data_IF_113115297085
#
_entry.id   IF_113115297085
#
_cell.length_a   1.000
_cell.length_b   1.000
_cell.length_c   1.000
_cell.angle_alpha   90.00
_cell.angle_beta   90.00
_cell.angle_gamma   90.00
#
_symmetry.space_group_name_H-M   'P 1'
#
loop_
_entity.id
_entity.type
_entity.pdbx_description
1 polymer ?
#
# COMPACT_ATOMS: atom_id res chain seq x y z
N UNK A 1 -28.97 -18.47 -22.09
CA UNK A 1 -27.91 -18.25 -21.96
C UNK A 1 -26.93 -17.17 -22.28
N UNK A 2 -27.82 -15.56 -22.58
CA UNK A 2 -27.17 -14.80 -22.70
C UNK A 2 -27.15 -13.62 -21.17
N UNK A 3 -28.26 -13.87 -20.33
CA UNK A 3 -27.97 -13.33 -18.84
C UNK A 3 -26.94 -13.54 -18.54
N UNK A 4 -26.43 -14.91 -18.19
CA UNK A 4 -25.55 -15.33 -17.31
C UNK A 4 -24.07 -14.92 -17.48
N UNK A 5 -23.94 -14.89 -18.79
CA UNK A 5 -22.91 -13.98 -19.50
C UNK A 5 -22.30 -12.38 -19.15
N UNK A 6 -23.49 -11.66 -19.13
CA UNK A 6 -23.50 -10.50 -18.54
C UNK A 6 -23.35 -10.57 -16.86
N UNK A 7 -23.86 -11.04 -15.94
CA UNK A 7 -24.07 -11.45 -14.66
C UNK A 7 -22.43 -11.89 -14.06
N UNK A 8 -21.55 -12.80 -15.06
CA UNK A 8 -20.24 -12.89 -14.50
C UNK A 8 -19.40 -11.70 -15.01
N UNK A 9 -19.88 -10.84 -16.43
CA UNK A 9 -18.88 -10.01 -16.48
C UNK A 9 -18.65 -8.80 -15.48
N UNK A 10 -20.25 -8.71 -14.76
CA UNK A 10 -20.63 -7.69 -13.96
C UNK A 10 -19.60 -7.85 -12.48
N UNK A 11 -19.59 -9.15 -12.14
CA UNK A 11 -18.55 -9.76 -10.96
C UNK A 11 -17.06 -8.98 -11.06
N UNK A 12 -16.37 -9.58 -12.32
CA UNK A 12 -15.31 -9.27 -12.81
C UNK A 12 -14.83 -7.73 -12.07
N UNK A 13 -15.49 -6.80 -11.62
CA UNK A 13 -15.28 -5.66 -12.29
C UNK A 13 -15.18 -4.64 -10.80
N UNK A 14 -15.35 -5.73 -9.76
CA UNK A 14 -15.97 -5.25 -8.05
C UNK A 14 -14.81 -5.76 -7.47
N UNK A 15 -13.47 -6.30 -8.19
CA UNK A 15 -12.51 -6.92 -7.45
C UNK A 15 -11.13 -6.00 -7.46
N UNK A 16 -11.88 -4.51 -7.51
CA UNK A 16 -10.53 -3.60 -7.67
C UNK A 16 -10.28 -2.60 -6.30
N UNK A 17 -10.61 -3.29 -5.28
CA UNK A 17 -10.25 -2.08 -4.02
C UNK A 17 -9.50 -3.10 -3.10
N UNK A 18 -8.45 -3.75 -3.11
CA UNK A 18 -7.65 -3.62 -2.24
C UNK A 18 -6.59 -2.83 -1.58
N UNK A 19 -7.72 -1.51 -0.71
CA UNK A 19 -7.35 -0.21 -0.40
C UNK A 19 -7.36 -0.51 1.07
N UNK A 20 -7.01 -1.79 1.77
CA UNK A 20 -7.39 -1.45 3.08
C UNK A 20 -5.92 -1.23 4.42
N UNK A 21 -4.74 -1.67 3.21
CA UNK A 21 -3.52 -1.31 3.22
C UNK A 21 -2.57 -0.96 1.99
N UNK A 22 -1.71 0.19 2.43
CA UNK A 22 -1.00 0.84 1.34
C UNK A 22 0.68 0.71 1.49
N UNK A 23 1.35 0.03 0.84
CA UNK A 23 3.19 0.25 0.86
C UNK A 23 3.54 1.56 0.50
N UNK A 24 4.42 2.15 1.57
CA UNK A 24 5.16 3.02 1.19
C UNK A 24 6.27 3.10 1.33
N UNK A 25 7.05 3.44 0.07
CA UNK A 25 8.21 3.28 0.23
C UNK A 25 9.14 4.55 0.63
N UNK A 26 10.49 4.05 1.60
CA UNK A 26 10.87 5.40 2.41
C UNK A 26 12.37 5.50 1.95
N UNK A 27 12.56 6.56 1.56
CA UNK A 27 13.69 7.36 0.92
C UNK A 27 14.69 8.29 1.78
N UNK A 28 15.90 8.30 1.56
CA UNK A 28 16.37 9.13 2.01
C UNK A 28 16.72 10.61 1.17
N UNK A 29 16.57 11.66 1.76
CA UNK A 29 16.37 12.60 1.50
C UNK A 29 17.48 13.76 1.57
N UNK A 30 18.27 14.13 0.73
CA UNK A 30 19.08 15.17 1.11
C UNK A 30 19.00 16.79 0.26
N UNK A 31 20.03 17.84 0.38
CA UNK A 31 19.75 18.82 -0.39
C UNK A 31 19.89 18.48 -1.59
N UNK A 32 20.19 17.75 -2.33
CA UNK A 32 20.54 17.43 -3.69
C UNK A 32 19.40 16.33 -4.29
N UNK A 33 18.07 16.09 -3.63
CA UNK A 33 17.25 15.32 -3.75
C UNK A 33 16.85 13.94 -3.17
N UNK A 34 16.02 13.26 -4.06
CA UNK A 34 15.84 11.98 -3.01
C UNK A 34 17.27 10.96 -3.22
N UNK A 35 17.15 10.36 -2.39
CA UNK A 35 18.81 9.27 -1.89
C UNK A 35 17.79 7.93 -2.38
N UNK A 36 18.82 6.79 -1.13
CA UNK A 36 18.73 5.42 -1.14
C UNK A 36 17.03 5.01 -0.61
N UNK A 37 16.67 4.09 -0.61
CA UNK A 37 15.06 3.68 0.53
C UNK A 37 15.86 3.06 1.75
N UNK A 38 15.74 3.15 2.47
CA UNK A 38 16.04 2.76 3.77
C UNK A 38 14.83 1.84 4.29
N UNK A 39 13.78 1.84 3.71
CA UNK A 39 12.82 0.97 4.32
C UNK A 39 11.63 1.06 3.66
N UNK A 40 10.06 0.62 4.37
CA UNK A 40 9.00 0.74 3.87
C UNK A 40 7.78 0.80 4.97
N UNK A 41 6.69 1.86 4.96
CA UNK A 41 5.92 1.72 6.09
C UNK A 41 5.07 1.37 5.31
N UNK A 42 3.90 0.35 5.83
CA UNK A 42 2.63 -0.38 5.85
C UNK A 42 1.77 0.56 6.76
N UNK A 43 1.07 1.24 5.39
CA UNK A 43 -0.16 2.05 6.28
C UNK A 43 -1.89 1.01 6.30
N UNK A 44 -2.27 1.08 7.36
CA UNK A 44 -3.38 -0.10 7.46
C UNK A 44 -4.46 0.64 7.95
N UNK A 45 -5.76 0.67 7.27
CA UNK A 45 -6.61 1.24 7.59
C UNK A 45 -7.77 0.32 9.04
N UNK A 46 -7.90 0.81 10.24
CA UNK A 46 -7.91 0.41 11.37
C UNK A 46 -9.65 1.05 11.95
N UNK A 47 -10.16 0.26 12.94
CA UNK A 47 -11.30 0.89 13.41
C UNK A 47 -10.86 2.03 14.26
N UNK A 48 -9.96 1.99 14.66
CA UNK A 48 -8.98 3.37 15.52
C UNK A 48 -8.16 4.02 14.57
N UNK A 49 -8.68 3.98 13.34
CA UNK A 49 -8.08 4.93 12.17
C UNK A 49 -6.45 4.62 11.62
N UNK A 50 -5.40 4.94 11.30
CA UNK A 50 -4.48 4.21 10.35
C UNK A 50 -3.53 4.32 11.07
N UNK A 51 -3.33 3.10 10.90
CA UNK A 51 -2.33 2.41 11.59
C UNK A 51 -0.98 2.16 10.80
N UNK A 52 0.11 3.07 11.27
CA UNK A 52 1.44 3.08 10.75
C UNK A 52 2.33 1.87 11.20
N UNK A 53 2.77 0.95 10.17
CA UNK A 53 3.95 -0.13 10.58
C UNK A 53 5.38 0.02 10.19
N UNK A 54 6.02 0.64 10.98
CA UNK A 54 7.37 0.70 9.99
C UNK A 54 8.26 -0.40 9.98
N UNK A 55 9.15 -0.86 8.67
CA UNK A 55 9.53 -1.74 8.41
C UNK A 55 10.82 -1.23 7.65
N UNK A 56 11.88 -1.22 8.75
CA UNK A 56 13.43 -0.75 8.26
C UNK A 56 14.22 -1.77 8.17
N UNK A 57 14.97 -1.83 7.20
CA UNK A 57 16.03 -2.56 6.76
C UNK A 57 17.27 -2.17 7.05
N UNK A 58 17.96 -0.78 7.80
CA UNK A 58 18.76 0.24 7.79
C UNK A 58 18.61 0.82 8.86
N UNK A 59 17.81 1.50 9.80
CA UNK A 59 18.73 2.76 10.86
C UNK A 59 18.69 1.91 11.71
N UNK A 60 20.78 2.14 12.07
CA UNK A 60 21.01 2.28 13.31
C UNK A 60 20.45 3.11 14.37
N UNK A 61 20.15 2.27 14.99
CA UNK A 61 19.50 3.39 16.51
C UNK A 61 20.68 4.35 17.17
N UNK A 62 20.74 5.53 17.18
CA UNK A 62 21.42 6.45 17.40
C UNK A 62 20.94 6.95 19.12
#
# INVERSE_FOLDING_TARGET
MKRFSLAILALVVATGAQAASEKVEMNLVTSQGVGQSIGSVTITETDKGLEFSPRSESITPR
#
